data_IF_735737523527
#
_entry.id   IF_735737523527
#
_cell.length_a   1.000
_cell.length_b   1.000
_cell.length_c   1.000
_cell.angle_alpha   90.00
_cell.angle_beta   90.00
_cell.angle_gamma   90.00
#
_symmetry.space_group_name_H-M   'P 1'
#
loop_
_entity.id
_entity.type
_entity.pdbx_description
1 polymer ?
#
# COMPACT_ATOMS: atom_id res chain seq x y z
N UNK A 1 -7.98 24.34 -3.18
CA UNK A 1 -7.86 22.90 -2.46
C UNK A 1 -7.21 22.02 -3.54
N UNK A 2 -5.79 21.25 -2.77
CA UNK A 2 -5.34 20.27 -3.89
C UNK A 2 -5.54 19.21 -2.82
N UNK A 3 -5.67 17.64 -3.60
CA UNK A 3 -5.91 16.66 -3.48
C UNK A 3 -5.41 15.66 -3.87
N UNK A 4 -4.68 14.82 -3.26
CA UNK A 4 -3.66 13.87 -3.83
C UNK A 4 -4.61 12.48 -3.89
N UNK A 5 -5.15 12.09 -4.77
CA UNK A 5 -5.72 10.61 -4.30
C UNK A 5 -4.66 9.47 -4.49
N UNK A 6 -4.28 8.64 -3.87
CA UNK A 6 -3.60 7.24 -3.86
C UNK A 6 -4.91 6.12 -4.17
N UNK A 7 -4.54 5.33 -5.65
CA UNK A 7 -4.72 4.27 -5.84
C UNK A 7 -3.80 3.44 -5.67
N UNK A 8 -4.82 2.21 -4.50
CA UNK A 8 -4.04 1.12 -4.03
C UNK A 8 -4.84 -0.30 -4.19
N UNK A 9 -3.84 -1.63 -4.77
CA UNK A 9 -5.10 -2.58 -4.57
C UNK A 9 -4.62 -3.55 -2.98
N UNK A 10 -5.75 -4.02 -2.09
CA UNK A 10 -5.63 -4.53 -1.00
C UNK A 10 -4.26 -4.98 -1.05
N UNK A 11 -3.59 -5.27 0.17
CA UNK A 11 -2.21 -6.04 0.16
C UNK A 11 -2.72 -7.83 1.22
N UNK A 12 -3.15 -8.47 -0.77
CA UNK A 12 -3.35 -9.54 -0.27
C UNK A 12 -2.12 -10.80 -0.73
N UNK A 13 -1.95 -11.62 -0.27
CA UNK A 13 -0.83 -12.79 -0.51
C UNK A 13 -1.51 -13.49 -1.65
N UNK A 14 -0.30 -13.72 -2.85
CA UNK A 14 -0.87 -14.28 -4.00
C UNK A 14 -1.37 -13.13 -4.91
N UNK A 15 -1.98 -11.91 -4.61
CA UNK A 15 -2.88 -10.92 -5.31
C UNK A 15 -2.11 -9.85 -5.99
N UNK A 16 -0.85 -9.31 -5.31
CA UNK A 16 -0.33 -8.44 -5.47
C UNK A 16 0.93 -8.84 -5.92
N UNK A 17 1.24 -7.68 -7.11
CA UNK A 17 3.00 -7.80 -7.60
C UNK A 17 2.91 -9.26 -8.33
N UNK A 18 2.08 -10.08 -8.49
CA UNK A 18 2.41 -11.54 -8.80
C UNK A 18 3.13 -11.49 -9.64
N UNK A 19 3.51 -10.62 -10.43
CA UNK A 19 4.16 -10.84 -11.95
C UNK A 19 6.11 -10.67 -11.90
N UNK A 20 6.27 -10.18 -10.12
CA UNK A 20 7.78 -10.20 -9.96
C UNK A 20 8.13 -11.60 -9.77
N UNK A 21 7.14 -12.15 -9.26
CA UNK A 21 7.48 -13.45 -8.83
C UNK A 21 8.77 -14.44 -10.05
N UNK A 22 7.91 -14.10 -11.20
CA UNK A 22 8.73 -14.71 -12.50
C UNK A 22 10.07 -14.38 -12.59
N UNK A 23 10.95 -15.34 -12.79
CA UNK A 23 11.75 -15.28 -12.88
C UNK A 23 12.88 -14.93 -11.15
N UNK A 24 12.10 -14.58 -10.35
CA UNK A 24 13.12 -14.20 -9.03
C UNK A 24 12.79 -15.51 -7.68
N UNK A 25 13.73 -15.40 -6.90
CA UNK A 25 13.75 -16.62 -5.74
C UNK A 25 12.46 -15.67 -4.72
N UNK A 26 11.78 -14.68 -4.92
CA UNK A 26 10.98 -14.19 -4.20
C UNK A 26 9.67 -14.94 -4.02
N UNK A 27 9.44 -15.27 -2.58
CA UNK A 27 7.77 -15.45 -2.49
C UNK A 27 6.95 -14.77 -2.36
N UNK A 28 5.37 -15.32 -2.07
CA UNK A 28 3.90 -14.42 -2.28
C UNK A 28 4.50 -13.81 -0.84
N UNK A 29 4.99 -14.31 -0.17
CA UNK A 29 5.62 -13.75 1.31
C UNK A 29 6.07 -12.08 1.23
N UNK A 30 7.38 -12.47 0.58
CA UNK A 30 8.05 -11.28 0.07
C UNK A 30 7.47 -10.23 -0.47
N UNK A 31 6.70 -10.84 -1.67
CA UNK A 31 5.78 -9.83 -2.39
C UNK A 31 5.02 -9.06 -1.73
N UNK A 32 4.55 -9.36 -0.38
CA UNK A 32 3.09 -8.70 -0.03
C UNK A 32 4.00 -8.25 1.25
N UNK A 33 4.93 -8.12 1.62
CA UNK A 33 5.78 -7.64 2.48
C UNK A 33 6.73 -6.47 1.58
N UNK A 34 7.32 -6.46 0.42
CA UNK A 34 7.38 -5.14 -0.97
C UNK A 34 6.22 -4.33 -1.14
N UNK A 35 5.37 -5.17 -0.89
CA UNK A 35 4.46 -4.14 -1.33
C UNK A 35 3.41 -3.33 -0.45
N UNK A 36 3.71 -3.66 0.83
CA UNK A 36 3.25 -3.66 1.92
C UNK A 36 4.09 -2.22 1.93
N UNK A 37 5.43 -2.19 2.02
CA UNK A 37 6.54 -1.03 2.43
C UNK A 37 6.35 0.17 1.29
N UNK A 38 6.06 -0.42 -0.20
CA UNK A 38 5.70 0.72 -1.19
C UNK A 38 5.03 1.51 -1.04
N UNK A 39 2.99 0.92 -0.19
CA UNK A 39 2.66 1.73 0.25
C UNK A 39 2.62 2.91 1.49
N UNK A 40 3.26 2.10 2.35
CA UNK A 40 3.81 2.74 3.51
C UNK A 40 4.40 4.14 3.05
N UNK A 41 5.45 4.02 2.06
CA UNK A 41 7.03 4.94 1.48
C UNK A 41 6.01 5.89 0.88
N UNK A 42 4.79 5.57 -0.24
CA UNK A 42 3.69 6.39 -0.80
C UNK A 42 3.19 7.19 -0.08
N UNK A 43 2.34 6.73 0.86
CA UNK A 43 1.48 7.62 2.04
C UNK A 43 2.18 8.43 2.91
N UNK A 44 3.72 8.01 3.56
CA UNK A 44 4.99 8.48 4.00
C UNK A 44 5.08 9.81 3.39
N UNK A 45 5.15 9.87 2.08
CA UNK A 45 5.77 10.97 0.66
C UNK A 45 4.80 11.52 0.73
N UNK A 46 3.70 11.14 0.66
CA UNK A 46 2.32 11.92 0.07
C UNK A 46 2.09 13.29 1.22
N UNK A 47 2.42 12.86 2.72
CA UNK A 47 2.30 13.48 3.71
C UNK A 47 3.18 14.93 3.64
N UNK A 48 4.21 14.48 2.79
CA UNK A 48 5.79 15.71 2.65
C UNK A 48 4.76 16.67 1.41
N UNK A 49 3.87 16.44 0.71
CA UNK A 49 3.52 17.50 -0.31
C UNK A 49 2.60 18.05 -0.05
N UNK A 50 2.26 19.51 -0.72
CA UNK A 50 1.70 20.56 -0.36
C UNK A 50 0.00 20.25 -0.41
N UNK A 51 -0.47 19.47 -0.26
CA UNK A 51 -1.74 18.63 -0.45
C UNK A 51 -2.53 19.16 0.56
N UNK A 52 -3.68 19.79 0.26
CA UNK A 52 -4.73 19.91 1.09
C UNK A 52 -5.51 18.80 2.39
N UNK A 53 -5.44 17.55 1.16
CA UNK A 53 -5.92 16.44 1.60
C UNK A 53 -5.86 15.27 0.53
N UNK A 54 -5.00 14.16 1.32
CA UNK A 54 -5.19 13.16 0.78
C UNK A 54 -5.79 11.90 1.21
N UNK A 55 -6.67 11.15 -0.37
CA UNK A 55 -7.23 10.25 -0.03
C UNK A 55 -6.81 8.82 -0.41
N UNK A 56 -6.63 7.85 0.13
CA UNK A 56 -6.51 6.67 -0.58
C UNK A 56 -7.71 5.72 -0.38
N UNK A 57 -7.40 5.26 -1.75
CA UNK A 57 -8.77 4.57 -2.24
C UNK A 57 -8.16 2.89 -3.25
N UNK A 58 -8.69 1.96 -2.27
CA UNK A 58 -8.33 0.54 -2.51
C UNK A 58 -9.34 0.00 -3.35
N UNK A 59 -9.29 -1.36 -4.01
CA UNK A 59 -9.51 -2.68 -4.15
C UNK A 59 -8.86 -3.98 -3.99
N UNK A 60 -9.47 -5.05 -3.19
CA UNK A 60 -11.07 -4.73 -3.01
C UNK A 60 -11.23 -4.11 -1.91
N UNK A 61 -12.57 -3.92 -1.53
CA UNK A 61 -13.25 -3.03 -0.78
C UNK A 61 -13.36 -4.28 0.91
N UNK A 62 -13.54 -5.39 0.79
CA UNK A 62 -13.31 -6.35 1.76
C UNK A 62 -11.68 -6.36 2.26
N UNK A 63 -10.86 -5.80 1.61
CA UNK A 63 -9.60 -5.79 2.37
C UNK A 63 -8.91 -4.47 3.33
N UNK A 64 -10.07 -3.57 3.99
CA UNK A 64 -10.36 -2.10 4.00
C UNK A 64 -9.20 -2.72 5.31
N UNK A 65 -9.49 -3.82 6.39
CA UNK A 65 -8.69 -3.99 7.59
C UNK A 65 -7.07 -4.37 7.44
N UNK A 66 -6.93 -4.77 6.22
CA UNK A 66 -5.32 -4.90 5.85
C UNK A 66 -4.71 -3.52 5.82
N UNK A 67 -5.40 -2.68 4.94
CA UNK A 67 -4.91 -1.21 4.68
C UNK A 67 -5.07 -0.71 6.19
N UNK A 68 -6.50 -0.46 7.02
CA UNK A 68 -5.73 -0.09 8.26
C UNK A 68 -5.22 -0.64 9.73
N UNK A 69 -4.45 -1.72 9.48
CA UNK A 69 -3.07 -2.14 9.71
C UNK A 69 -2.61 -1.58 9.66
N UNK A 70 -1.89 -1.57 8.03
CA UNK A 70 -0.77 -1.16 7.23
C UNK A 70 -0.56 0.42 7.85
N UNK A 71 -2.03 1.61 7.73
CA UNK A 71 -1.88 2.22 8.10
C UNK A 71 -1.51 2.84 9.52
N UNK A 72 -2.41 2.20 10.56
CA UNK A 72 -1.94 2.00 11.99
C UNK A 72 -0.26 1.48 12.58
N UNK A 73 0.45 0.70 11.76
CA UNK A 73 1.46 0.10 12.14
C UNK A 73 2.21 1.35 11.91
N UNK A 74 2.12 2.32 10.57
CA UNK A 74 3.16 3.02 10.38
C UNK A 74 2.96 3.96 11.03
N UNK A 75 1.75 4.65 11.44
CA UNK A 75 1.21 5.88 11.93
C UNK A 75 1.75 5.86 13.99
N UNK A 76 1.75 4.60 14.34
CA UNK A 76 2.07 4.38 15.58
C UNK A 76 3.38 4.22 15.75
N UNK A 77 4.21 4.64 14.95
CA UNK A 77 6.13 4.63 15.23
C UNK A 77 6.44 6.15 15.01
#
# INVERSE_FOLDING_TARGET
MNLLVIFAKAPIKGEVKTRLKKGTALTDDDLLKLYKAFLADTTKHALRTCADKISLHYHPQSGMGRIEELLTDFFST
#
